data_IF_611829956376
#
_entry.id   IF_611829956376
#
_cell.length_a   1.000
_cell.length_b   1.000
_cell.length_c   1.000
_cell.angle_alpha   90.00
_cell.angle_beta   90.00
_cell.angle_gamma   90.00
#
_symmetry.space_group_name_H-M   'P 1'
#
loop_
_entity.id
_entity.type
_entity.pdbx_description
1 polymer ?
#
# COMPACT_ATOMS: atom_id res chain seq x y z
N UNK A 1 20.37 -12.27 -14.06
CA UNK A 1 20.63 -10.88 -13.63
C UNK A 1 21.08 -11.07 -12.25
N UNK A 2 22.27 -10.73 -11.44
CA UNK A 2 22.65 -10.81 -10.47
C UNK A 2 22.79 -9.29 -9.99
N UNK A 3 22.24 -8.80 -8.63
CA UNK A 3 21.51 -7.86 -7.93
C UNK A 3 21.84 -7.93 -6.90
N UNK A 4 22.65 -6.74 -6.19
CA UNK A 4 23.03 -6.26 -4.98
C UNK A 4 21.48 -6.61 -3.41
N UNK A 5 22.21 -7.46 -2.65
CA UNK A 5 21.28 -7.54 -1.38
C UNK A 5 20.88 -6.35 -0.71
N UNK A 6 19.32 -5.87 -1.22
CA UNK A 6 19.45 -4.20 -0.08
C UNK A 6 19.08 -4.87 1.16
N UNK A 7 19.41 -4.03 2.28
CA UNK A 7 19.39 -4.81 3.73
C UNK A 7 18.17 -3.92 4.06
N UNK A 8 16.93 -3.83 3.98
CA UNK A 8 15.59 -2.86 3.87
C UNK A 8 15.26 -3.82 5.22
N UNK A 9 15.50 -5.11 6.21
CA UNK A 9 15.45 -5.41 7.18
C UNK A 9 15.72 -4.72 8.66
N UNK A 10 17.02 -3.79 7.60
CA UNK A 10 17.37 -2.60 9.03
C UNK A 10 16.62 -1.36 8.72
N UNK A 11 16.11 -0.99 7.42
CA UNK A 11 15.40 -0.03 6.77
C UNK A 11 14.27 -0.25 6.74
N UNK A 12 13.72 0.21 5.53
CA UNK A 12 12.09 0.22 4.96
C UNK A 12 12.16 0.34 3.36
N UNK A 13 10.93 -0.53 3.51
CA UNK A 13 10.90 -0.75 1.92
C UNK A 13 9.32 -0.47 1.50
N UNK A 14 9.08 -0.02 0.23
CA UNK A 14 7.79 0.11 -0.39
C UNK A 14 7.34 -0.50 -1.86
N UNK A 15 6.55 -0.05 -2.06
CA UNK A 15 5.96 0.08 -3.66
C UNK A 15 5.59 1.76 -4.14
N UNK A 16 6.02 2.09 -5.09
CA UNK A 16 5.65 3.78 -5.92
C UNK A 16 4.94 3.15 -7.20
N UNK A 17 3.90 4.47 -7.45
CA UNK A 17 3.31 4.27 -8.90
C UNK A 17 3.88 5.65 -9.28
N UNK A 18 3.51 5.61 -10.62
CA UNK A 18 3.59 7.11 -11.01
C UNK A 18 2.13 7.60 -11.44
N UNK A 19 1.08 7.45 -11.22
CA UNK A 19 -0.42 7.38 -10.89
C UNK A 19 -0.63 7.84 -9.86
N UNK A 20 -2.02 7.78 -8.91
CA UNK A 20 -2.87 7.69 -8.01
C UNK A 20 -3.71 6.10 -8.53
N UNK A 21 -3.44 5.00 -8.30
CA UNK A 21 -3.97 3.85 -8.13
C UNK A 21 -5.71 3.70 -8.51
N UNK A 22 -6.20 4.69 -7.66
CA UNK A 22 -7.12 4.67 -7.68
C UNK A 22 -8.08 5.57 -8.60
N UNK A 23 -7.81 6.85 -8.59
CA UNK A 23 -8.44 7.99 -10.00
C UNK A 23 -7.81 7.68 -10.95
N UNK A 24 -6.72 7.13 -11.10
CA UNK A 24 -6.08 7.11 -12.47
C UNK A 24 -5.44 8.40 -12.65
N UNK A 25 -5.07 9.31 -11.96
CA UNK A 25 -4.82 10.76 -11.78
C UNK A 25 -3.55 10.47 -11.92
N UNK A 26 -2.56 11.08 -13.22
CA UNK A 26 -1.37 10.91 -13.71
C UNK A 26 0.13 12.30 -13.10
N UNK A 27 -0.82 13.03 -12.69
CA UNK A 27 0.21 13.85 -11.91
C UNK A 27 0.92 13.82 -10.47
N UNK A 28 0.74 12.72 -10.08
CA UNK A 28 0.83 12.37 -8.96
C UNK A 28 1.85 11.42 -8.77
N UNK A 29 2.74 11.63 -8.06
CA UNK A 29 3.83 10.10 -7.25
C UNK A 29 2.67 9.48 -6.16
N UNK A 30 2.30 8.09 -6.20
CA UNK A 30 2.38 7.40 -4.93
C UNK A 30 2.90 6.34 -4.26
N UNK A 31 3.39 7.11 -3.19
CA UNK A 31 4.49 6.35 -2.41
C UNK A 31 4.06 5.50 -1.35
N UNK A 32 4.00 4.18 -1.09
CA UNK A 32 4.20 3.42 0.47
C UNK A 32 5.09 3.41 0.96
N UNK A 33 5.46 2.95 2.37
CA UNK A 33 6.65 2.57 3.06
C UNK A 33 6.00 2.35 3.87
N UNK A 34 7.16 0.70 4.36
CA UNK A 34 6.99 0.64 5.64
C UNK A 34 8.08 0.23 6.30
N UNK A 35 8.45 -0.02 7.67
CA UNK A 35 9.67 -0.97 8.28
C UNK A 35 10.08 -2.54 7.60
N UNK A 36 11.12 -2.57 7.54
CA UNK A 36 11.87 -4.24 6.99
C UNK A 36 11.12 -4.41 5.65
N UNK A 37 11.76 -6.02 5.31
CA UNK A 37 11.47 -6.27 3.42
C UNK A 37 9.66 -5.84 3.21
N UNK A 38 9.90 -5.86 1.61
CA UNK A 38 8.74 -5.56 1.13
C UNK A 38 7.58 -6.03 1.06
N UNK A 39 7.69 -7.56 1.45
CA UNK A 39 6.69 -8.45 1.57
C UNK A 39 5.59 -8.64 2.18
N UNK A 40 5.98 -7.71 3.28
CA UNK A 40 4.75 -7.17 4.52
C UNK A 40 3.45 -6.05 3.55
N UNK A 41 4.07 -5.71 2.84
CA UNK A 41 3.28 -4.58 2.27
C UNK A 41 2.67 -5.27 0.78
N UNK A 42 3.05 -5.94 0.27
CA UNK A 42 2.79 -6.50 -0.93
C UNK A 42 2.00 -7.95 -0.92
N UNK A 43 1.92 -8.53 0.28
CA UNK A 43 0.72 -9.02 0.68
C UNK A 43 -0.85 -8.42 2.09
N UNK A 44 0.26 -7.26 1.77
CA UNK A 44 -0.76 -6.15 2.51
C UNK A 44 -1.19 -6.94 4.45
N UNK A 45 -0.05 -7.65 4.56
CA UNK A 45 0.02 -7.58 6.43
C UNK A 45 0.07 -6.18 6.89
N UNK A 46 0.72 -5.25 6.34
CA UNK A 46 0.70 -4.30 7.48
C UNK A 46 -0.06 -3.00 6.60
N UNK A 47 -0.18 -1.80 7.40
CA UNK A 47 -0.33 -0.83 6.72
C UNK A 47 0.38 0.01 6.67
N UNK A 48 0.75 0.55 5.64
CA UNK A 48 2.10 1.34 5.30
C UNK A 48 1.90 2.98 5.73
N UNK A 49 2.67 3.43 5.45
CA UNK A 49 2.76 5.35 5.59
C UNK A 49 2.38 5.43 3.97
N UNK A 50 1.59 6.51 3.54
CA UNK A 50 1.51 6.79 2.22
C UNK A 50 2.06 8.57 2.22
N UNK A 51 2.34 8.61 0.73
CA UNK A 51 2.44 10.01 0.77
C UNK A 51 2.52 10.11 -0.94
N UNK A 52 1.70 11.44 -1.17
CA UNK A 52 1.38 11.60 -2.05
C UNK A 52 2.19 12.66 -2.52
N UNK A 53 2.87 12.86 -4.09
CA UNK A 53 4.04 13.92 -4.57
C UNK A 53 3.31 14.61 -5.96
N UNK A 54 3.45 15.74 -5.98
CA UNK A 54 2.53 16.35 -7.22
C UNK A 54 3.67 16.79 -7.74
N UNK A 55 3.84 15.90 -9.61
CA UNK A 55 4.80 16.11 -10.25
C UNK A 55 5.19 16.92 -11.07
N UNK A 56 4.33 18.34 -10.82
CA UNK A 56 4.22 19.72 -11.81
C UNK A 56 5.15 20.54 -10.94
N UNK A 57 4.97 20.92 -9.71
CA UNK A 57 5.31 20.98 -8.07
C UNK A 57 7.67 20.91 -8.26
N UNK A 58 7.28 18.81 -8.12
CA UNK A 58 8.58 18.39 -8.07
C UNK A 58 9.37 18.95 -9.38
N UNK A 59 8.90 19.01 -10.54
CA UNK A 59 9.57 19.34 -12.10
C UNK A 59 9.60 20.89 -11.64
N UNK A 60 9.24 21.51 -11.15
CA UNK A 60 9.57 23.09 -10.79
C UNK A 60 10.80 23.24 -9.90
N UNK A 61 10.79 22.46 -8.86
CA UNK A 61 11.94 22.55 -7.87
C UNK A 61 10.90 23.20 -6.88
N UNK A 62 9.35 23.20 -6.74
CA UNK A 62 9.04 23.61 -5.65
C UNK A 62 8.59 22.59 -4.48
N UNK A 63 7.81 22.98 -3.34
CA UNK A 63 6.63 21.98 -2.53
C UNK A 63 5.97 21.47 -3.38
N UNK A 64 6.30 19.61 -3.12
CA UNK A 64 5.75 18.94 -4.15
C UNK A 64 4.71 17.96 -3.29
N UNK A 65 4.99 17.94 -1.99
CA UNK A 65 4.22 16.39 -1.22
C UNK A 65 2.65 17.41 -0.58
N UNK A 66 2.13 16.93 -1.21
CA UNK A 66 0.29 17.28 -1.13
C UNK A 66 -0.15 16.42 0.08
N UNK A 67 0.52 15.29 0.09
CA UNK A 67 -0.63 14.61 1.46
C UNK A 67 1.04 13.79 2.09
N UNK A 68 0.67 13.50 3.16
CA UNK A 68 1.45 12.60 3.99
C UNK A 68 0.19 11.60 5.01
N UNK A 69 -0.05 10.30 5.11
CA UNK A 69 -0.73 9.57 5.88
C UNK A 69 0.05 8.76 6.63
N UNK A 70 -0.12 8.36 7.87
CA UNK A 70 0.59 7.76 8.84
C UNK A 70 0.59 6.69 8.92
N UNK A 71 0.79 5.21 8.62
CA UNK A 71 0.75 3.73 9.00
C UNK A 71 0.27 3.10 10.20
N UNK A 72 -0.33 2.30 10.62
CA UNK A 72 -0.31 2.10 11.93
C UNK A 72 1.86 1.03 11.87
N UNK A 73 1.67 0.15 10.68
CA UNK A 73 3.19 -0.58 10.77
C UNK A 73 3.52 -1.70 12.30
N UNK A 74 2.33 -1.88 12.38
CA UNK A 74 2.20 -2.83 13.24
C UNK A 74 3.27 -4.02 14.25
N UNK A 75 4.28 -4.80 12.36
CA UNK A 75 4.91 -5.60 12.22
C UNK A 75 5.66 -4.85 11.32
N UNK A 76 6.94 -5.35 10.83
CA UNK A 76 8.20 -5.59 9.83
C UNK A 76 8.56 -6.93 9.87
N UNK A 77 9.18 -7.63 8.78
CA UNK A 77 9.63 -8.73 8.18
C UNK A 77 11.29 -8.03 8.06
N UNK A 78 12.21 -9.13 9.10
CA UNK A 78 13.38 -8.95 9.17
C UNK A 78 14.07 -10.19 8.65
N UNK A 79 15.28 -10.50 8.31
CA UNK A 79 15.99 -11.88 8.38
C UNK A 79 16.33 -12.27 9.86
N UNK A 80 15.99 -13.62 10.10
CA UNK A 80 16.64 -14.23 11.00
C UNK A 80 18.21 -14.71 10.79
N UNK A 81 19.21 -14.52 11.60
CA UNK A 81 20.37 -14.86 12.02
C UNK A 81 20.66 -16.34 12.83
N UNK A 82 19.72 -16.63 12.92
CA UNK A 82 19.68 -18.02 13.57
C UNK A 82 19.49 -19.23 12.27
N UNK A 83 21.06 -19.23 11.82
CA UNK A 83 21.26 -20.60 11.02
C UNK A 83 21.79 -21.73 11.57
N UNK A 84 19.85 -22.08 12.40
CA UNK A 84 19.87 -23.51 12.58
C UNK A 84 19.31 -24.72 11.80
N UNK A 85 19.62 -24.26 10.48
CA UNK A 85 19.00 -24.96 9.61
C UNK A 85 17.38 -25.15 9.45
N UNK A 86 16.66 -24.88 9.73
CA UNK A 86 15.34 -24.85 9.68
C UNK A 86 14.73 -24.23 9.05
N UNK A 87 15.44 -23.25 7.85
CA UNK A 87 14.97 -23.29 6.06
C UNK A 87 14.56 -21.83 6.69
N UNK A 88 13.52 -21.18 7.37
CA UNK A 88 13.57 -19.70 7.42
C UNK A 88 14.29 -19.48 7.65
N UNK A 89 14.75 -18.08 6.34
CA UNK A 89 15.21 -17.04 6.21
C UNK A 89 15.14 -15.92 6.78
N UNK A 90 13.57 -15.60 7.12
CA UNK A 90 12.46 -14.29 7.81
C UNK A 90 11.88 -14.83 9.14
N UNK A 91 11.78 -13.75 9.77
CA UNK A 91 11.36 -13.57 10.89
C UNK A 91 9.85 -12.25 10.89
N UNK A 92 8.83 -12.28 11.09
CA UNK A 92 8.27 -11.39 11.59
C UNK A 92 8.21 -11.26 13.25
N UNK A 93 8.48 -9.68 13.34
CA UNK A 93 8.84 -9.07 14.46
C UNK A 93 7.78 -7.79 14.73
N UNK A 94 7.49 -7.56 16.18
CA UNK A 94 6.77 -5.98 15.96
C UNK A 94 7.72 -4.75 16.21
N UNK A 95 7.08 -4.08 15.29
CA UNK A 95 7.57 -2.85 15.60
C UNK A 95 7.40 -1.89 16.89
N UNK A 96 8.11 -1.35 17.17
CA UNK A 96 8.50 -0.32 18.38
C UNK A 96 7.32 0.87 18.49
N UNK A 97 6.40 0.75 19.22
CA UNK A 97 5.66 2.10 19.45
C UNK A 97 5.99 3.59 18.62
N UNK A 98 7.34 3.67 19.35
CA UNK A 98 7.84 4.84 18.87
C UNK A 98 8.07 5.28 17.28
N UNK A 99 8.29 3.62 16.73
CA UNK A 99 8.92 3.80 15.74
C UNK A 99 7.46 4.03 14.57
N UNK A 100 6.65 3.49 14.89
CA UNK A 100 5.42 3.10 14.56
C UNK A 100 4.67 5.02 14.47
N UNK A 101 4.48 5.97 15.81
CA UNK A 101 3.90 6.72 15.26
C UNK A 101 5.29 7.92 14.31
N UNK A 102 6.32 7.61 13.66
CA UNK A 102 6.92 8.19 12.63
C UNK A 102 6.63 7.84 11.43
N UNK A 103 6.69 9.04 10.35
CA UNK A 103 7.24 8.27 8.99
C UNK A 103 8.42 7.58 9.04
N UNK A 104 8.15 5.89 8.12
CA UNK A 104 9.84 5.70 7.89
C UNK A 104 10.20 5.90 6.74
N UNK A 105 9.81 7.24 6.00
CA UNK A 105 10.71 8.27 5.57
C UNK A 105 10.42 9.22 6.21
N UNK A 106 11.75 10.19 5.38
CA UNK A 106 11.75 11.81 5.50
C UNK A 106 11.11 12.31 4.60
N UNK A 107 11.07 13.57 4.31
CA UNK A 107 10.46 14.63 3.30
C UNK A 107 11.51 14.25 1.76
N UNK A 108 12.83 14.94 2.62
CA UNK A 108 13.98 14.36 1.45
C UNK A 108 13.71 13.15 0.79
N UNK A 109 13.58 11.70 1.58
CA UNK A 109 13.75 10.83 0.39
C UNK A 109 12.97 10.08 -0.34
N UNK A 110 11.27 10.84 0.42
CA UNK A 110 10.46 11.11 -0.12
C UNK A 110 10.56 11.76 -1.85
N UNK A 111 11.29 13.03 -1.56
CA UNK A 111 11.59 13.76 -2.33
C UNK A 111 12.27 13.03 -3.81
N UNK A 112 13.36 12.09 -3.25
CA UNK A 112 14.15 11.51 -3.88
C UNK A 112 13.65 10.55 -4.68
N UNK A 113 12.90 9.70 -4.12
CA UNK A 113 12.27 8.45 -4.80
C UNK A 113 11.27 8.88 -5.99
N UNK A 114 10.67 9.97 -5.66
CA UNK A 114 9.54 10.44 -6.49
C UNK A 114 10.07 11.40 -7.63
N UNK A 115 11.44 11.61 -7.45
CA UNK A 115 12.27 12.12 -8.52
C UNK A 115 12.90 10.89 -9.32
N UNK A 116 13.41 9.75 -8.59
CA UNK A 116 13.96 8.45 -9.10
C UNK A 116 12.29 8.04 -10.41
N UNK A 117 11.41 7.81 -9.55
CA UNK A 117 10.08 7.38 -10.56
C UNK A 117 10.05 8.60 -11.97
N UNK A 118 10.23 9.80 -11.87
CA UNK A 118 10.02 10.29 -12.95
C UNK A 118 10.90 10.15 -13.85
N UNK A 119 11.90 10.10 -13.86
CA UNK A 119 13.23 9.25 -14.68
C UNK A 119 12.86 8.05 -14.94
N UNK A 120 12.52 6.88 -14.44
CA UNK A 120 12.06 5.44 -14.86
C UNK A 120 10.71 5.79 -15.51
N UNK A 121 9.55 6.86 -15.50
CA UNK A 121 8.40 7.11 -16.26
C UNK A 121 8.77 7.93 -17.23
N UNK A 122 9.61 8.99 -17.73
CA UNK A 122 10.34 9.49 -18.58
C UNK A 122 10.81 8.49 -19.95
N UNK A 123 11.51 7.62 -18.99
CA UNK A 123 12.53 6.78 -19.84
C UNK A 123 11.44 5.78 -20.84
N UNK A 124 10.70 4.87 -20.14
CA UNK A 124 9.16 4.00 -20.49
C UNK A 124 8.19 4.95 -21.15
N UNK A 125 7.64 6.29 -20.78
CA UNK A 125 6.82 6.58 -21.33
C UNK A 125 5.67 6.17 -21.18
N UNK A 126 5.34 5.58 -19.83
CA UNK A 126 3.93 5.07 -19.45
C UNK A 126 4.47 5.00 -18.14
N UNK A 127 2.74 5.04 -17.32
CA UNK A 127 2.63 4.96 -15.57
C UNK A 127 3.99 3.62 -15.55
N UNK A 128 4.49 3.49 -14.18
CA UNK A 128 5.35 2.81 -13.58
C UNK A 128 4.70 2.07 -12.24
N UNK A 129 5.03 1.01 -11.93
CA UNK A 129 4.49 -0.02 -10.92
C UNK A 129 6.16 -0.37 -10.56
N UNK A 130 6.60 0.26 -9.67
CA UNK A 130 8.25 0.29 -8.85
C UNK A 130 7.83 0.20 -7.51
N UNK A 131 9.13 -1.18 -7.15
CA UNK A 131 9.78 -1.58 -5.60
C UNK A 131 10.88 -1.13 -5.53
N UNK A 132 10.77 -0.04 -4.18
CA UNK A 132 11.84 0.41 -3.94
C UNK A 132 12.12 -0.09 -2.51
N UNK A 133 13.65 0.39 -2.39
CA UNK A 133 14.19 -0.51 -0.22
C UNK A 133 15.01 0.66 -0.29
N UNK A 134 15.39 1.08 1.03
CA UNK A 134 16.23 1.88 1.72
C UNK A 134 17.14 0.89 2.69
N UNK A 135 18.41 0.80 1.84
CA UNK A 135 19.56 -0.23 2.91
C UNK A 135 19.77 0.58 4.10
N UNK A 136 19.70 -0.45 5.07
CA UNK A 136 19.82 0.38 6.44
C UNK A 136 21.36 0.17 7.07
N UNK A 137 21.93 -0.25 6.32
CA UNK A 137 23.36 -0.11 6.42
C UNK A 137 23.99 0.92 5.88
N UNK A 138 23.71 1.77 4.67
CA UNK A 138 24.16 2.49 4.02
C UNK A 138 23.09 4.03 4.29
N UNK A 139 21.73 3.96 4.65
CA UNK A 139 20.95 4.81 4.61
C UNK A 139 20.76 5.15 3.02
N UNK A 140 21.05 4.57 2.28
CA UNK A 140 20.74 4.62 0.87
C UNK A 140 19.30 4.72 -0.06
N UNK A 141 18.48 4.60 -0.75
CA UNK A 141 17.25 4.70 -1.68
C UNK A 141 17.94 3.93 -2.58
N UNK A 142 17.48 2.59 -2.85
CA UNK A 142 17.64 1.36 -4.29
C UNK A 142 16.15 1.49 -4.74
N UNK A 143 16.29 1.31 -6.46
CA UNK A 143 15.17 0.72 -6.93
C UNK A 143 15.69 -0.67 -7.47
N UNK A 144 14.55 -1.35 -7.37
CA UNK A 144 14.44 -3.12 -6.95
C UNK A 144 13.69 -3.57 -8.55
N UNK A 145 12.71 -2.97 -8.33
CA UNK A 145 12.14 -3.75 -10.08
C UNK A 145 11.58 -2.50 -9.92
N UNK A 146 10.93 -2.40 -11.64
CA UNK A 146 10.09 -1.52 -12.32
C UNK A 146 9.07 -1.78 -13.20
N UNK A 147 7.97 -2.00 -13.54
CA UNK A 147 7.22 -2.53 -14.71
C UNK A 147 5.98 -1.76 -14.61
N UNK A 148 5.36 -1.26 -15.95
CA UNK A 148 4.31 -0.64 -16.18
C UNK A 148 3.45 -0.99 -16.23
N UNK A 149 2.70 0.12 -15.16
CA UNK A 149 1.06 -0.27 -14.17
C UNK A 149 0.33 -0.71 -15.02
N UNK A 150 -0.76 -1.64 -15.29
CA UNK A 150 -1.53 -2.18 -16.00
C UNK A 150 -3.12 -1.92 -15.67
N UNK A 151 -3.04 -0.64 -14.58
CA UNK A 151 -4.33 -1.24 -14.36
C UNK A 151 -5.02 0.27 -15.04
N UNK A 152 -6.11 -0.15 -15.67
CA UNK A 152 -6.85 1.00 -16.46
C UNK A 152 -6.92 1.98 -16.03
N UNK A 153 -6.60 3.26 -16.63
CA UNK A 153 -7.13 4.18 -16.07
C UNK A 153 -8.26 4.70 -16.71
N UNK A 154 -9.59 4.70 -15.65
CA UNK A 154 -10.30 5.45 -15.98
C UNK A 154 -10.80 6.86 -16.34
N UNK A 155 -10.85 6.69 -17.91
CA UNK A 155 -10.85 7.77 -18.62
C UNK A 155 -11.99 8.42 -18.28
N UNK A 156 -12.74 8.80 -17.23
CA UNK A 156 -13.97 9.26 -16.43
C UNK A 156 -13.03 11.22 -15.88
N UNK A 157 -13.61 11.95 -17.00
CA UNK A 157 -13.25 13.41 -16.38
C UNK A 157 -14.86 13.33 -15.55
N UNK A 158 -14.56 12.74 -14.87
CA UNK A 158 -16.43 13.44 -13.58
C UNK A 158 -15.35 12.92 -12.19
N UNK A 159 -15.71 14.15 -11.43
CA UNK A 159 -15.34 13.55 -9.70
C UNK A 159 -16.74 13.37 -9.30
N UNK A 160 -16.57 11.98 -8.82
CA UNK A 160 -17.87 12.03 -8.14
C UNK A 160 -17.83 12.29 -6.98
N UNK A 161 -18.75 13.27 -6.35
CA UNK A 161 -18.93 13.80 -4.77
C UNK A 161 -20.31 13.21 -3.98
N UNK A 162 -20.13 12.14 -3.18
CA UNK A 162 -21.00 11.63 -2.20
C UNK A 162 -21.28 12.38 -1.26
N UNK A 163 -22.36 12.85 -0.84
CA UNK A 163 -23.05 13.48 0.90
C UNK A 163 -23.44 12.50 1.40
N UNK A 164 -23.54 12.38 2.33
CA UNK A 164 -24.45 11.67 3.03
C UNK A 164 -25.31 12.74 4.18
N UNK A 165 -27.20 12.06 3.17
CA UNK A 165 -27.86 13.00 3.76
C UNK A 165 -28.53 13.04 5.17
N UNK A 166 -28.01 11.70 6.29
CA UNK A 166 -28.27 11.14 7.22
C UNK A 166 -26.85 11.08 7.98
N UNK A 167 -27.19 11.15 9.50
CA UNK A 167 -26.61 10.29 10.36
C UNK A 167 -27.43 9.35 10.78
N UNK A 168 -26.67 7.92 10.73
CA UNK A 168 -26.70 6.60 11.50
C UNK A 168 -25.66 6.53 12.64
N UNK A 169 -25.58 5.32 13.30
CA UNK A 169 -24.27 5.19 14.30
C UNK A 169 -23.39 4.84 13.57
N UNK A 170 -22.54 5.46 13.87
CA UNK A 170 -20.93 4.59 13.45
C UNK A 170 -20.76 3.62 14.14
N UNK A 171 -20.68 2.35 13.74
CA UNK A 171 -20.10 0.95 14.57
C UNK A 171 -18.70 0.87 14.10
N UNK A 172 -18.35 1.32 12.91
CA UNK A 172 -16.66 1.46 12.45
C UNK A 172 -16.22 2.65 12.05
N UNK A 173 -15.26 3.06 11.77
CA UNK A 173 -14.54 3.97 11.00
C UNK A 173 -12.83 3.57 10.58
N UNK A 174 -12.65 3.73 9.42
CA UNK A 174 -11.51 3.53 8.37
C UNK A 174 -11.04 4.01 7.67
N UNK A 175 -10.21 3.79 6.90
CA UNK A 175 -9.65 4.12 5.50
C UNK A 175 -10.42 3.66 4.44
N UNK A 176 -11.35 4.80 3.51
CA UNK A 176 -11.86 3.79 2.26
C UNK A 176 -10.87 4.11 1.02
N UNK A 177 -11.04 2.74 0.17
CA UNK A 177 -10.36 2.41 -0.62
C UNK A 177 -11.23 2.03 -2.17
N UNK A 178 -11.12 2.89 -2.80
CA UNK A 178 -11.78 2.49 -4.30
C UNK A 178 -13.45 3.76 -4.10
N UNK A 179 -13.86 3.75 -4.79
CA UNK A 179 -14.64 5.02 -5.48
C UNK A 179 -15.93 4.57 -5.49
N UNK A 180 -16.57 3.50 -4.47
CA UNK A 180 -17.91 3.10 -4.53
C UNK A 180 -18.59 3.05 -3.19
N UNK A 181 -19.59 3.23 -3.51
CA UNK A 181 -20.64 3.25 -1.69
C UNK A 181 -21.25 1.59 -2.02
N UNK A 182 -20.93 1.04 -0.80
CA UNK A 182 -21.95 -0.22 -0.73
C UNK A 182 -22.98 -0.35 0.71
N UNK A 183 -23.95 -0.93 0.22
CA UNK A 183 -24.72 -1.05 1.30
C UNK A 183 -25.27 -2.82 1.35
N UNK A 184 -25.58 -3.07 2.70
CA UNK A 184 -25.60 -4.49 2.89
C UNK A 184 -26.03 -5.00 4.41
N UNK A 185 -25.90 -6.18 4.25
CA UNK A 185 -25.82 -6.85 5.89
C UNK A 185 -24.32 -7.08 6.31
N UNK A 186 -23.75 -6.30 7.59
CA UNK A 186 -22.70 -7.19 7.90
C UNK A 186 -22.15 -8.46 8.07
N UNK A 187 -21.42 -8.83 7.71
CA UNK A 187 -20.74 -10.50 7.70
C UNK A 187 -19.68 -10.41 8.23
N UNK A 188 -19.48 -10.88 9.87
CA UNK A 188 -18.06 -11.24 9.93
C UNK A 188 -17.68 -12.22 9.91
N UNK A 189 -16.95 -12.78 8.92
CA UNK A 189 -16.26 -14.12 8.97
C UNK A 189 -14.67 -13.99 8.87
N UNK A 190 -14.05 -15.20 9.88
CA UNK A 190 -12.81 -15.23 10.31
C UNK A 190 -12.06 -15.99 9.19
N UNK A 191 -12.65 -16.89 8.46
CA UNK A 191 -12.07 -17.75 7.28
C UNK A 191 -12.77 -17.75 5.98
N UNK A 192 -12.18 -18.11 5.26
CA UNK A 192 -12.86 -18.76 3.93
C UNK A 192 -14.21 -19.92 4.42
N UNK A 193 -13.36 -20.72 4.78
CA UNK A 193 -14.40 -22.01 5.31
C UNK A 193 -15.35 -21.30 5.28
N UNK A 194 -16.02 -20.46 6.22
CA UNK A 194 -17.48 -20.16 6.58
C UNK A 194 -18.08 -19.37 5.16
N UNK A 195 -17.85 -19.66 4.34
CA UNK A 195 -18.23 -19.01 2.92
C UNK A 195 -19.59 -19.14 2.78
N UNK A 196 -20.50 -20.69 3.01
CA UNK A 196 -21.80 -20.47 2.86
C UNK A 196 -23.00 -20.05 4.05
N UNK A 197 -21.93 -19.04 4.65
CA UNK A 197 -22.61 -18.27 5.92
C UNK A 197 -23.21 -16.67 4.83
N UNK A 198 -22.01 -16.41 3.58
CA UNK A 198 -22.20 -15.27 2.73
C UNK A 198 -23.26 -15.64 1.99
N UNK A 199 -23.83 -13.94 2.07
CA UNK A 199 -24.73 -13.92 0.69
C UNK A 199 -24.57 -12.90 -0.23
N UNK A 200 -25.01 -12.97 -1.24
CA UNK A 200 -24.88 -11.82 -2.49
C UNK A 200 -25.62 -10.57 -2.33
N UNK A 201 -24.46 -9.42 -2.05
CA UNK A 201 -24.68 -8.27 -1.40
C UNK A 201 -24.52 -7.98 -0.17
N UNK A 202 -24.14 -8.82 0.39
CA UNK A 202 -23.71 -8.65 2.06
C UNK A 202 -22.35 -8.43 2.06
N UNK A 203 -22.09 -7.27 3.09
CA UNK A 203 -20.57 -6.45 3.34
C UNK A 203 -19.70 -7.45 4.10
N UNK A 204 -18.96 -7.64 3.56
CA UNK A 204 -17.59 -8.44 4.59
C UNK A 204 -17.31 -7.82 5.11
N UNK A 205 -16.82 -8.35 6.31
CA UNK A 205 -16.05 -8.04 7.68
C UNK A 205 -15.19 -9.33 8.12
N UNK A 206 -13.86 -8.88 8.08
CA UNK A 206 -12.96 -9.98 8.28
C UNK A 206 -11.19 -9.11 8.55
N UNK A 207 -10.58 -9.78 9.47
CA UNK A 207 -9.27 -9.29 9.56
C UNK A 207 -8.64 -8.96 8.35
N UNK A 208 -8.56 -9.69 7.18
CA UNK A 208 -7.50 -9.56 6.02
C UNK A 208 -7.86 -10.51 4.88
N UNK A 209 -8.19 -10.20 3.69
CA UNK A 209 -8.31 -10.44 2.43
C UNK A 209 -6.95 -10.94 1.92
N UNK A 210 -7.36 -12.23 1.29
CA UNK A 210 -6.18 -13.00 0.44
C UNK A 210 -6.72 -13.16 -1.33
N UNK A 211 -6.26 -13.95 -1.52
CA UNK A 211 -6.76 -14.64 -3.09
C UNK A 211 -7.76 -15.47 -2.94
N UNK A 212 -7.97 -16.39 -1.65
CA UNK A 212 -8.94 -17.29 -1.65
C UNK A 212 -10.12 -16.84 -1.31
N UNK A 213 -10.37 -15.16 -1.31
CA UNK A 213 -11.30 -15.05 -0.43
C UNK A 213 -12.02 -14.56 -2.24
N UNK A 214 -11.52 -14.50 -3.23
CA UNK A 214 -12.25 -14.13 -4.68
C UNK A 214 -13.39 -14.25 -4.87
N UNK A 215 -14.01 -15.82 -4.33
CA UNK A 215 -15.54 -15.92 -4.94
C UNK A 215 -16.53 -14.94 -3.54
N UNK A 216 -15.72 -14.51 -2.85
CA UNK A 216 -16.95 -13.92 -1.75
C UNK A 216 -16.72 -12.16 -2.60
N UNK A 217 -15.41 -11.71 -2.61
CA UNK A 217 -15.38 -10.61 -2.97
C UNK A 217 -16.23 -9.67 -4.33
N UNK A 218 -16.39 -11.00 -5.49
CA UNK A 218 -17.34 -10.70 -6.30
C UNK A 218 -18.14 -10.23 -5.89
N UNK A 219 -19.14 -10.88 -4.92
CA UNK A 219 -20.53 -11.13 -4.61
C UNK A 219 -20.62 -9.89 -3.70
N UNK A 220 -19.73 -9.59 -2.92
CA UNK A 220 -19.51 -8.41 -1.93
C UNK A 220 -20.23 -7.04 -2.18
N UNK A 221 -21.33 -6.41 -1.36
CA UNK A 221 -21.40 -5.03 -1.85
C UNK A 221 -20.61 -4.13 -1.25
N UNK A 222 -19.43 -4.46 -0.25
CA UNK A 222 -17.99 -3.31 0.60
C UNK A 222 -17.61 -4.70 1.24
N UNK A 223 -16.44 -4.45 1.32
CA UNK A 223 -15.37 -5.01 2.02
C UNK A 223 -14.83 -3.99 3.32
N UNK A 224 -14.96 -4.64 4.65
CA UNK A 224 -14.08 -4.02 5.65
C UNK A 224 -13.35 -4.62 6.30
N UNK A 225 -12.04 -4.50 6.48
CA UNK A 225 -10.78 -5.11 7.39
C UNK A 225 -10.03 -4.74 8.12
N UNK A 226 -9.33 -5.04 9.68
CA UNK A 226 -8.70 -4.50 10.26
C UNK A 226 -7.24 -4.03 9.64
N UNK A 227 -6.84 -5.10 8.64
CA UNK A 227 -5.51 -4.88 7.63
C UNK A 227 -5.45 -4.73 6.40
N UNK A 228 -4.53 -4.08 5.74
CA UNK A 228 -4.28 -3.89 4.28
C UNK A 228 -4.49 -2.69 3.85
N UNK A 229 -3.97 -2.64 2.34
CA UNK A 229 -3.54 -1.11 1.87
C UNK A 229 -4.38 -1.60 0.39
N UNK A 230 -4.41 -0.42 -0.25
CA UNK A 230 -4.40 0.25 -2.24
C UNK A 230 -3.63 -0.87 -2.89
N UNK A 231 -2.36 -1.36 -2.42
CA UNK A 231 -1.42 -1.97 -3.01
C UNK A 231 -1.44 -3.78 -2.30
N UNK A 232 -2.54 -4.34 -1.96
CA UNK A 232 -2.74 -6.01 -1.14
C UNK A 232 -3.99 -6.05 -2.22
N UNK A 233 -3.76 -7.35 -2.41
CA UNK A 233 -4.87 -8.49 -2.72
C UNK A 233 -6.15 -8.01 -2.20
#
# INVERSE_FOLDING_TARGET
GVQRMVRADLGSSGVLFTLDTESGFRDVVFITSAYGLGETIVQGAVNPDEFYVYKPALRAGRPAILRRTLGSKMIKLVYDDRADGSGDTVKTVDVPEEDRQRFSLTDDEVLELARQALLIEDHYGRPMDIEWAKDGSDGRLRILQARPETVKSRTGKVIEHYTLKGKGRILAEGRSIGGRIGSGSARVLDSVRDIGRFRSGDILVTDMTDPDWEPILTRAAAVVTDRGGRTCH
#
